data_IF_298366228513
#
_entry.id   IF_298366228513
#
_cell.length_a   1.000
_cell.length_b   1.000
_cell.length_c   1.000
_cell.angle_alpha   90.00
_cell.angle_beta   90.00
_cell.angle_gamma   90.00
#
_symmetry.space_group_name_H-M   'P 1'
#
loop_
_entity.id
_entity.type
_entity.pdbx_description
1 polymer ?
#
# COMPACT_ATOMS: atom_id res chain seq x y z
N UNK A 1 64.74 -46.41 -20.97
CA UNK A 1 64.54 -45.35 -22.07
C UNK A 1 63.15 -46.87 -22.21
N UNK A 2 62.12 -46.04 -21.91
CA UNK A 2 60.60 -46.53 -21.86
C UNK A 2 59.64 -45.96 -22.13
N UNK A 3 59.20 -45.70 -23.63
CA UNK A 3 58.56 -45.29 -24.87
C UNK A 3 57.44 -44.96 -24.23
N UNK A 4 56.14 -44.74 -23.41
CA UNK A 4 54.87 -44.45 -23.08
C UNK A 4 53.86 -44.64 -24.10
N UNK A 5 53.27 -45.17 -24.52
CA UNK A 5 52.71 -45.70 -26.02
C UNK A 5 51.13 -44.60 -26.00
N UNK A 6 51.14 -44.20 -26.48
CA UNK A 6 49.82 -42.62 -26.78
C UNK A 6 47.83 -43.66 -26.87
N UNK A 7 48.16 -44.62 -27.08
CA UNK A 7 46.90 -45.65 -27.05
C UNK A 7 46.10 -45.57 -25.81
N UNK A 8 46.62 -45.18 -24.41
CA UNK A 8 45.73 -45.53 -23.43
C UNK A 8 45.19 -44.54 -22.76
N UNK A 9 45.15 -43.26 -23.49
CA UNK A 9 44.72 -41.91 -23.01
C UNK A 9 43.42 -41.56 -23.28
N UNK A 10 42.78 -42.43 -24.69
CA UNK A 10 41.61 -42.27 -25.32
C UNK A 10 40.36 -43.33 -25.00
N UNK A 11 40.26 -43.86 -23.63
CA UNK A 11 39.28 -45.07 -22.88
C UNK A 11 38.65 -44.57 -21.85
N UNK A 12 38.79 -42.74 -21.13
CA UNK A 12 38.37 -42.78 -20.24
C UNK A 12 37.54 -41.00 -19.59
N UNK A 13 37.30 -40.90 -21.02
CA UNK A 13 36.45 -39.88 -21.68
C UNK A 13 35.04 -40.12 -22.00
N UNK A 14 34.54 -41.27 -21.69
CA UNK A 14 32.71 -41.72 -21.94
C UNK A 14 32.52 -42.24 -20.48
N UNK A 15 31.83 -41.13 -19.77
CA UNK A 15 31.11 -41.59 -18.85
C UNK A 15 31.26 -40.65 -17.53
N UNK A 16 29.98 -39.50 -17.44
CA UNK A 16 29.32 -38.95 -16.47
C UNK A 16 29.08 -37.81 -16.87
N UNK A 17 28.11 -37.44 -18.18
CA UNK A 17 27.13 -36.41 -18.53
C UNK A 17 26.07 -36.67 -17.70
N UNK A 18 26.08 -36.63 -16.25
CA UNK A 18 25.03 -36.69 -15.52
C UNK A 18 24.43 -35.04 -15.66
N UNK A 19 23.80 -34.43 -16.57
CA UNK A 19 23.42 -33.39 -16.27
C UNK A 19 22.44 -33.37 -14.64
N UNK A 20 22.48 -32.29 -13.41
CA UNK A 20 22.20 -32.31 -12.86
C UNK A 20 21.41 -31.20 -13.47
N UNK A 21 20.33 -31.69 -13.76
CA UNK A 21 18.64 -30.96 -13.66
C UNK A 21 18.84 -29.82 -12.08
N UNK A 22 19.54 -29.14 -11.99
CA UNK A 22 18.84 -28.53 -10.74
C UNK A 22 17.41 -27.70 -12.01
N UNK A 23 16.54 -27.95 -10.70
CA UNK A 23 15.17 -27.06 -10.91
C UNK A 23 15.25 -25.85 -11.10
N UNK A 24 15.11 -24.85 -12.35
CA UNK A 24 15.08 -23.77 -12.76
C UNK A 24 13.92 -23.36 -11.60
N UNK A 25 14.24 -22.70 -10.19
CA UNK A 25 13.69 -22.01 -9.54
C UNK A 25 12.80 -21.01 -10.78
N UNK A 26 11.58 -20.97 -11.49
CA UNK A 26 10.89 -20.38 -12.64
C UNK A 26 10.49 -19.42 -11.17
N UNK A 27 11.00 -18.67 -11.19
CA UNK A 27 10.37 -17.25 -10.94
C UNK A 27 9.13 -16.81 -11.83
N UNK A 28 7.92 -17.02 -11.03
CA UNK A 28 6.66 -17.11 -11.75
C UNK A 28 6.46 -15.95 -12.78
N UNK A 29 6.70 -16.11 -13.99
CA UNK A 29 5.87 -15.29 -15.06
C UNK A 29 4.53 -15.28 -14.63
N UNK A 30 4.30 -13.84 -14.53
CA UNK A 30 2.95 -12.88 -14.49
C UNK A 30 2.47 -14.02 -13.91
N UNK A 31 1.72 -13.35 -12.40
CA UNK A 31 0.19 -14.15 -11.59
C UNK A 31 -0.94 -14.55 -12.31
N UNK A 32 -0.96 -15.89 -13.21
CA UNK A 32 -2.47 -15.76 -13.23
C UNK A 32 -2.86 -16.82 -12.34
N UNK A 33 -4.31 -16.63 -11.81
CA UNK A 33 -5.29 -17.31 -11.20
C UNK A 33 -5.13 -18.72 -11.44
N UNK A 34 -4.79 -19.11 -11.94
CA UNK A 34 -4.41 -21.02 -12.18
C UNK A 34 -2.90 -20.93 -11.73
N UNK A 35 -2.32 -19.95 -11.21
CA UNK A 35 -0.98 -20.33 -10.94
C UNK A 35 -1.16 -20.21 -9.27
N UNK A 36 -1.76 -18.77 -8.88
CA UNK A 36 -2.31 -19.18 -7.31
C UNK A 36 -3.30 -20.19 -7.06
N UNK A 37 -4.16 -20.47 -7.85
CA UNK A 37 -4.91 -22.40 -7.42
C UNK A 37 -3.57 -23.34 -7.62
N UNK A 38 -2.75 -23.46 -8.24
CA UNK A 38 -1.86 -24.52 -8.21
C UNK A 38 -0.60 -24.19 -6.87
N UNK A 39 -0.35 -23.23 -6.68
CA UNK A 39 0.21 -22.55 -5.78
C UNK A 39 -0.46 -23.36 -4.38
N UNK A 40 -1.65 -23.04 -4.02
CA UNK A 40 -2.29 -23.24 -3.10
C UNK A 40 -2.44 -21.93 -2.02
N UNK A 41 -1.35 -20.83 -2.73
CA UNK A 41 -1.54 -19.51 -1.38
C UNK A 41 -1.65 -18.31 -2.37
N UNK A 42 -2.57 -17.46 -1.83
CA UNK A 42 -2.85 -16.07 -2.11
C UNK A 42 -2.03 -15.02 -1.50
N UNK A 43 -0.63 -14.54 -2.33
CA UNK A 43 0.19 -13.57 -1.56
C UNK A 43 0.23 -12.52 -2.22
N UNK A 44 0.16 -11.59 -1.02
CA UNK A 44 -0.28 -10.26 -1.48
C UNK A 44 0.88 -9.39 -0.50
N UNK A 45 0.95 -7.79 -1.02
CA UNK A 45 1.80 -7.16 -0.44
C UNK A 45 1.27 -5.93 0.43
N UNK A 46 1.23 -6.16 1.74
CA UNK A 46 0.25 -5.10 2.74
C UNK A 46 1.36 -4.31 3.27
N UNK A 47 0.64 -3.00 3.31
CA UNK A 47 1.41 -2.20 4.53
C UNK A 47 0.54 -2.41 6.07
N UNK A 48 1.27 -2.95 6.88
CA UNK A 48 0.40 -3.49 7.83
C UNK A 48 0.45 -2.20 9.48
N UNK A 49 0.31 -0.68 8.82
CA UNK A 49 0.25 0.69 9.77
C UNK A 49 -1.06 1.29 9.10
N UNK A 50 -1.89 0.55 8.46
CA UNK A 50 -2.62 1.64 8.28
C UNK A 50 -4.02 1.59 8.45
N UNK A 51 -3.96 1.38 10.43
CA UNK A 51 -5.55 1.25 10.80
C UNK A 51 -6.84 1.83 9.85
N UNK A 52 -7.81 1.68 9.99
CA UNK A 52 -8.72 0.90 10.31
C UNK A 52 -8.42 -0.58 9.17
N UNK A 53 -7.87 0.12 7.78
CA UNK A 53 -7.83 -0.57 6.54
C UNK A 53 -6.68 -1.75 6.58
N UNK A 54 -5.70 -1.76 7.45
CA UNK A 54 -4.72 -2.85 7.11
C UNK A 54 -4.04 -2.18 8.40
N UNK A 55 -3.23 -3.44 9.49
CA UNK A 55 -2.87 -3.26 10.70
C UNK A 55 -2.45 -4.47 11.53
N UNK A 56 -1.66 -4.91 12.34
CA UNK A 56 -1.11 -5.54 12.73
C UNK A 56 -1.84 -5.58 14.59
N UNK A 57 -2.43 -6.99 14.84
CA UNK A 57 -3.03 -6.74 16.35
C UNK A 57 -2.87 -8.23 16.48
N UNK A 58 -2.44 -8.40 17.80
CA UNK A 58 -1.57 -9.61 18.43
C UNK A 58 -0.65 -10.55 17.30
N UNK A 59 0.09 -9.60 16.61
CA UNK A 59 1.01 -10.44 15.94
C UNK A 59 0.88 -10.54 14.40
N UNK A 60 -0.62 -10.24 14.14
CA UNK A 60 -1.00 -11.03 12.86
C UNK A 60 -1.54 -9.60 12.31
N UNK A 61 -1.33 -10.01 10.65
CA UNK A 61 -2.25 -8.71 9.79
C UNK A 61 -3.96 -8.69 9.93
N UNK A 62 -4.36 -7.88 10.48
CA UNK A 62 -5.89 -7.70 10.33
C UNK A 62 -6.54 -6.17 9.64
N UNK A 63 -7.62 -6.35 9.64
CA UNK A 63 -8.55 -5.12 9.37
C UNK A 63 -9.55 -5.21 8.33
N UNK A 64 -9.91 -4.00 7.80
CA UNK A 64 -11.07 -4.07 6.60
C UNK A 64 -10.47 -4.86 5.29
N UNK A 65 -8.91 -4.88 4.78
CA UNK A 65 -8.88 -4.87 3.58
C UNK A 65 -8.67 -6.85 3.66
N UNK A 66 -7.99 -6.99 5.44
CA UNK A 66 -8.47 -8.67 5.20
C UNK A 66 -9.17 -9.23 5.21
N UNK A 67 -10.16 -8.77 5.61
CA UNK A 67 -11.82 -9.52 5.79
C UNK A 67 -12.07 -9.53 4.00
N UNK A 68 -11.90 -8.51 3.05
CA UNK A 68 -12.11 -8.87 1.94
C UNK A 68 -10.82 -9.88 1.14
N UNK A 69 -10.04 -9.94 1.41
CA UNK A 69 -8.71 -10.74 1.00
C UNK A 69 -8.99 -12.55 1.49
N UNK A 70 -9.97 -12.49 3.01
CA UNK A 70 -10.13 -13.74 3.12
C UNK A 70 -11.41 -13.81 2.09
N UNK A 71 -12.36 -13.32 1.89
CA UNK A 71 -12.93 -13.68 0.94
C UNK A 71 -12.71 -13.94 -0.47
N UNK A 72 -11.60 -13.40 -0.84
CA UNK A 72 -11.11 -13.26 -2.43
C UNK A 72 -9.87 -15.13 -1.85
N UNK A 73 -9.51 -15.65 -1.13
CA UNK A 73 -8.79 -16.82 -0.96
C UNK A 73 -9.70 -17.90 -0.38
N UNK A 74 -10.69 -17.67 0.10
CA UNK A 74 -11.83 -18.38 -0.10
C UNK A 74 -12.66 -18.87 -1.71
N UNK A 75 -12.85 -17.83 -2.62
CA UNK A 75 -13.48 -17.75 -3.77
C UNK A 75 -12.21 -18.86 -4.27
N UNK A 76 -11.15 -18.89 -4.58
CA UNK A 76 -10.25 -19.27 -5.35
C UNK A 76 -9.57 -20.77 -4.70
N UNK A 77 -10.03 -21.32 -3.53
CA UNK A 77 -9.77 -22.38 -2.78
C UNK A 77 -8.19 -22.28 -1.64
N UNK A 78 -7.70 -21.33 -1.54
CA UNK A 78 -6.33 -21.07 -1.10
C UNK A 78 -6.15 -20.73 0.05
N UNK A 79 -4.56 -20.34 0.35
CA UNK A 79 -4.57 -20.02 1.72
C UNK A 79 -4.32 -18.47 1.16
N UNK A 80 -4.47 -17.85 2.46
CA UNK A 80 -3.99 -16.13 2.27
C UNK A 80 -2.35 -16.04 2.90
N UNK A 81 -1.48 -15.42 2.30
CA UNK A 81 -0.77 -14.70 2.69
C UNK A 81 -0.09 -13.18 2.51
N UNK A 82 -0.24 -12.48 3.67
CA UNK A 82 -0.07 -11.26 3.70
C UNK A 82 1.24 -11.05 3.99
N UNK A 83 2.15 -10.26 3.24
CA UNK A 83 3.51 -9.86 3.53
C UNK A 83 3.80 -8.52 3.56
N UNK A 84 3.60 -8.25 5.18
CA UNK A 84 3.75 -6.92 5.58
C UNK A 84 5.08 -6.21 5.06
N UNK A 85 4.97 -5.38 4.70
CA UNK A 85 6.56 -4.37 4.01
C UNK A 85 6.21 -3.09 4.21
N UNK A 86 7.16 -2.15 4.34
CA UNK A 86 7.19 -0.82 4.43
C UNK A 86 6.21 -0.32 3.01
N UNK A 87 5.55 0.66 3.01
CA UNK A 87 4.93 1.46 2.15
C UNK A 87 5.72 1.76 0.41
N UNK A 88 6.73 2.24 0.92
CA UNK A 88 8.02 2.60 -0.30
C UNK A 88 8.09 1.30 -1.18
N UNK A 89 8.47 -0.21 -0.25
CA UNK A 89 8.99 -1.39 -1.12
C UNK A 89 7.54 -1.99 -2.22
N UNK A 90 5.87 -1.57 -1.49
CA UNK A 90 5.10 -2.64 -2.12
C UNK A 90 5.33 -2.56 -3.50
N UNK A 91 5.01 -0.85 -4.32
CA UNK A 91 4.85 -0.88 -5.87
C UNK A 91 6.48 -1.35 -6.58
N UNK A 92 7.49 -1.49 -6.26
CA UNK A 92 8.49 -2.30 -6.97
C UNK A 92 8.26 -3.52 -6.86
N UNK A 93 8.22 -4.08 -5.36
CA UNK A 93 7.88 -5.60 -5.14
C UNK A 93 6.91 -6.12 -6.67
N UNK A 94 5.48 -5.25 -6.84
CA UNK A 94 4.88 -5.52 -7.56
C UNK A 94 4.92 -5.92 -8.53
N UNK A 95 6.44 -4.64 -9.44
CA UNK A 95 6.39 -5.23 -10.27
C UNK A 95 7.55 -6.18 -11.09
N UNK A 96 7.68 -6.18 -9.83
CA UNK A 96 9.02 -7.77 -10.06
C UNK A 96 8.41 -9.16 -9.40
N UNK A 97 7.08 -9.02 -9.02
CA UNK A 97 6.15 -10.17 -8.94
C UNK A 97 6.32 -10.99 -7.70
N UNK A 98 6.79 -9.84 -6.51
CA UNK A 98 7.05 -10.92 -5.26
C UNK A 98 5.97 -11.14 -4.20
N UNK A 99 4.78 -10.67 -5.12
CA UNK A 99 3.05 -10.94 -4.75
C UNK A 99 2.70 -10.95 -6.19
N UNK A 100 1.49 -11.34 -5.57
CA UNK A 100 0.05 -10.98 -7.00
C UNK A 100 -0.11 -9.90 -6.87
N UNK A 101 -0.32 -9.78 -6.08
CA UNK A 101 -1.03 -7.74 -6.44
C UNK A 101 -0.49 -7.13 -4.73
N UNK A 102 -0.54 -5.58 -4.85
CA UNK A 102 -0.74 -4.88 -3.79
C UNK A 102 -2.10 -4.73 -2.89
N UNK A 103 -2.16 -5.45 -1.88
CA UNK A 103 -3.74 -5.03 -1.03
C UNK A 103 -3.42 -4.37 0.20
N UNK A 104 -2.60 -3.25 0.04
CA UNK A 104 -2.90 -1.89 1.01
C UNK A 104 -3.45 -0.88 0.03
N UNK A 105 -4.05 0.04 1.20
CA UNK A 105 -4.98 1.43 0.40
C UNK A 105 -3.99 2.55 -0.28
N UNK A 106 -3.91 2.09 -1.52
CA UNK A 106 -3.12 3.02 -1.77
C UNK A 106 -4.05 4.04 -2.66
N UNK A 107 -3.74 5.36 -2.64
CA UNK A 107 -4.24 6.69 -3.33
C UNK A 107 -3.91 6.51 -4.88
N UNK A 108 -4.95 6.46 -5.53
CA UNK A 108 -4.82 7.25 -6.76
C UNK A 108 -4.66 8.18 -7.19
N UNK A 109 -3.27 8.31 -8.26
CA UNK A 109 -2.95 9.88 -8.89
C UNK A 109 -2.61 9.82 -10.31
N UNK A 110 -2.38 10.36 -11.25
CA UNK A 110 -2.22 10.39 -12.78
C UNK A 110 -1.04 9.27 -13.04
N UNK A 111 -0.13 9.47 -11.98
CA UNK A 111 1.53 9.38 -11.89
C UNK A 111 1.80 7.74 -11.73
N UNK A 112 0.84 7.12 -10.58
CA UNK A 112 0.58 5.95 -10.45
C UNK A 112 -0.61 5.03 -11.61
N UNK A 113 -1.13 5.68 -11.62
CA UNK A 113 -2.15 4.98 -12.59
C UNK A 113 -1.81 5.03 -14.17
N UNK A 114 -0.56 5.54 -14.82
CA UNK A 114 -0.14 5.55 -15.78
C UNK A 114 0.90 4.03 -15.80
N UNK A 115 0.90 3.87 -14.74
CA UNK A 115 2.31 2.75 -14.72
C UNK A 115 1.93 1.19 -13.93
N UNK A 116 0.89 1.43 -13.40
CA UNK A 116 0.01 0.12 -12.31
C UNK A 116 -1.54 0.29 -12.77
N UNK A 117 -2.33 -1.18 -12.43
CA UNK A 117 -3.71 -1.24 -12.86
C UNK A 117 -4.49 -1.72 -11.45
N UNK A 118 -5.04 -0.28 -11.22
CA UNK A 118 -5.79 0.06 -9.88
C UNK A 118 -6.85 -0.75 -10.05
N UNK A 119 -7.39 -1.52 -9.12
CA UNK A 119 -8.89 -1.76 -8.55
C UNK A 119 -10.11 -1.26 -8.55
N UNK A 120 -11.34 -1.32 -8.56
CA UNK A 120 -12.30 -0.55 -8.16
C UNK A 120 -12.39 -0.55 -6.91
N UNK A 121 -12.35 1.00 -6.26
CA UNK A 121 -12.25 1.78 -5.07
C UNK A 121 -12.26 1.17 -4.06
N UNK A 122 -11.41 0.95 -2.90
CA UNK A 122 -11.95 0.14 -1.38
C UNK A 122 -12.23 1.04 -0.71
N UNK A 123 -11.75 2.40 -0.11
CA UNK A 123 -11.93 3.25 0.06
C UNK A 123 -11.90 5.04 0.05
N UNK A 124 -12.43 5.88 0.26
CA UNK A 124 -12.38 7.28 0.26
C UNK A 124 -11.74 8.22 1.52
N UNK A 125 -11.01 8.82 1.50
CA UNK A 125 -10.38 9.41 2.88
C UNK A 125 -9.80 10.97 2.52
N UNK A 126 -10.24 11.62 3.47
CA UNK A 126 -9.28 13.33 3.35
C UNK A 126 -7.85 13.19 3.76
N UNK A 127 -7.37 14.03 3.66
CA UNK A 127 -5.71 14.58 4.18
C UNK A 127 -5.92 15.58 4.96
N UNK A 128 -5.76 15.56 6.33
CA UNK A 128 -5.76 16.11 7.25
C UNK A 128 -4.27 17.15 7.79
N UNK A 129 -4.91 18.21 8.05
CA UNK A 129 -3.46 18.60 9.29
C UNK A 129 -3.21 18.60 10.80
N UNK A 130 -2.89 17.71 11.50
CA UNK A 130 -2.96 17.35 13.20
C UNK A 130 -2.18 17.94 13.68
N UNK A 131 -2.54 18.71 14.40
CA UNK A 131 -1.21 19.61 15.89
C UNK A 131 -1.55 18.60 17.09
N UNK A 132 -0.28 18.80 17.90
CA UNK A 132 -0.83 18.92 19.36
C UNK A 132 -2.05 19.48 19.91
N UNK A 133 -2.96 18.91 21.13
CA UNK A 133 -4.08 19.54 21.44
C UNK A 133 -3.31 21.10 22.38
N UNK A 134 -2.15 21.10 22.83
CA UNK A 134 -1.96 22.63 23.38
C UNK A 134 -1.36 23.26 23.02
N UNK A 135 -1.56 23.30 21.89
CA UNK A 135 -0.66 23.72 20.74
C UNK A 135 -1.47 25.09 20.69
N UNK A 136 -1.21 26.22 20.52
CA UNK A 136 -2.35 28.03 20.86
C UNK A 136 -1.71 28.56 19.69
N UNK A 137 -1.23 27.94 18.73
CA UNK A 137 -0.24 29.20 18.23
C UNK A 137 -0.89 28.45 16.42
N UNK A 138 -1.13 27.25 16.20
CA UNK A 138 -1.57 27.05 14.59
C UNK A 138 -3.19 26.03 15.12
N UNK A 139 -4.23 27.40 14.46
CA UNK A 139 -5.42 27.11 13.84
C UNK A 139 -6.01 26.87 13.13
N UNK A 140 -5.31 26.50 12.11
CA UNK A 140 -6.15 26.47 10.61
C UNK A 140 -5.19 26.11 9.52
N UNK A 141 -4.96 25.19 8.15
CA UNK A 141 -4.17 24.89 7.71
C UNK A 141 -3.24 26.13 7.17
N UNK A 142 -3.59 26.91 6.98
CA UNK A 142 -2.75 28.35 6.91
C UNK A 142 -1.84 28.96 7.67
N UNK A 143 -1.43 28.51 9.37
CA UNK A 143 -0.72 28.51 10.02
C UNK A 143 0.53 27.86 9.98
N UNK A 144 0.27 27.40 9.16
CA UNK A 144 1.39 26.26 8.47
C UNK A 144 2.70 26.77 7.99
N UNK A 145 2.66 28.28 7.62
CA UNK A 145 4.11 28.77 7.31
C UNK A 145 4.53 29.07 8.44
N UNK A 146 6.57 28.66 7.87
CA UNK A 146 7.10 28.61 8.67
C UNK A 146 7.16 27.52 10.02
N UNK A 147 6.57 26.71 9.86
CA UNK A 147 6.48 25.44 10.91
C UNK A 147 7.06 23.90 10.13
N UNK A 148 7.30 23.27 10.76
CA UNK A 148 7.92 21.84 10.47
C UNK A 148 7.43 21.00 10.38
N UNK A 149 6.86 20.42 9.08
CA UNK A 149 6.05 19.52 8.66
C UNK A 149 5.98 17.86 8.94
N UNK A 150 5.71 16.56 8.85
CA UNK A 150 5.25 15.68 8.75
C UNK A 150 4.49 14.74 7.94
N UNK A 151 4.91 13.95 7.22
CA UNK A 151 4.00 13.08 6.41
C UNK A 151 4.58 11.79 5.85
N UNK A 152 4.28 10.44 5.86
CA UNK A 152 4.63 9.20 5.36
C UNK A 152 5.58 9.47 3.43
N UNK A 153 6.48 8.76 3.69
CA UNK A 153 7.36 8.89 1.84
C UNK A 153 6.90 8.46 1.30
N UNK A 154 6.38 8.78 -0.31
CA UNK A 154 5.67 7.91 -0.92
C UNK A 154 4.32 8.49 -0.96
N UNK A 155 3.77 7.94 -0.03
CA UNK A 155 2.12 7.95 -0.04
C UNK A 155 1.63 9.22 -0.41
N UNK A 156 0.03 9.20 -0.49
CA UNK A 156 -0.49 10.10 -1.56
C UNK A 156 -0.44 11.40 -0.87
N UNK A 157 0.01 11.40 0.66
CA UNK A 157 -0.29 12.39 1.24
C UNK A 157 0.89 13.48 1.31
N UNK A 158 2.22 12.82 0.67
CA UNK A 158 3.15 13.54 0.35
C UNK A 158 3.29 14.52 -0.77
N UNK A 159 2.45 14.53 -1.98
CA UNK A 159 2.27 15.21 -2.76
C UNK A 159 1.38 16.58 -3.04
N UNK A 160 0.70 16.17 -2.25
CA UNK A 160 -0.87 17.02 -1.33
C UNK A 160 -0.09 18.24 0.15
N UNK A 161 0.97 17.89 0.49
CA UNK A 161 1.34 18.54 1.38
C UNK A 161 2.52 19.19 0.93
N UNK A 162 3.33 18.78 -0.74
CA UNK A 162 4.55 19.68 -1.18
C UNK A 162 3.12 21.03 -1.95
N UNK A 163 2.13 20.38 -2.33
CA UNK A 163 1.12 21.64 -3.31
C UNK A 163 0.70 22.29 -2.86
N UNK A 164 0.11 22.02 -1.25
CA UNK A 164 0.32 23.32 -0.40
C UNK A 164 1.31 24.14 0.46
N UNK A 165 2.18 23.68 0.19
CA UNK A 165 3.86 24.10 0.58
C UNK A 165 3.58 25.31 -0.43
N UNK A 166 3.78 25.16 -1.83
CA UNK A 166 3.80 25.57 -3.41
C UNK A 166 2.33 26.98 -2.91
N UNK A 167 1.29 27.09 -2.07
CA UNK A 167 0.54 27.36 -2.36
C UNK A 167 0.71 28.50 -1.11
N UNK A 168 1.62 28.04 0.05
CA UNK A 168 1.84 29.11 1.12
C UNK A 168 2.99 30.26 0.41
N UNK A 169 3.78 29.59 0.06
CA UNK A 169 5.03 29.57 -0.62
C UNK A 169 4.54 31.03 -1.52
N UNK A 170 3.27 31.07 -2.66
CA UNK A 170 3.19 32.12 -3.23
C UNK A 170 2.39 33.29 -2.14
N UNK A 171 1.63 32.98 -0.99
CA UNK A 171 1.67 33.93 -0.25
C UNK A 171 2.64 34.56 1.06
N UNK A 172 4.18 34.24 0.70
CA UNK A 172 4.81 34.58 1.00
C UNK A 172 5.27 33.69 2.94
N UNK A 173 4.87 32.34 3.16
CA UNK A 173 4.52 31.83 3.91
C UNK A 173 4.87 30.37 3.39
N UNK A 174 6.01 29.65 3.55
CA UNK A 174 6.16 28.61 2.85
C UNK A 174 6.15 27.96 4.21
N UNK A 175 6.58 26.19 4.21
CA UNK A 175 6.91 25.51 5.64
C UNK A 175 8.21 25.85 5.81
N UNK A 176 8.99 26.07 7.10
CA UNK A 176 10.28 25.71 7.56
C UNK A 176 10.71 24.03 6.95
N UNK A 177 10.09 23.22 6.64
CA UNK A 177 11.09 22.11 6.36
C UNK A 177 9.69 21.21 6.48
N UNK A 178 10.09 20.02 5.31
CA UNK A 178 9.19 18.79 5.23
C UNK A 178 9.67 17.53 5.32
N UNK A 179 9.70 16.59 6.85
CA UNK A 179 10.32 15.76 6.76
C UNK A 179 9.34 14.25 6.24
N UNK A 180 10.20 13.18 6.04
CA UNK A 180 9.36 12.12 5.79
C UNK A 180 9.47 10.63 6.20
N UNK A 181 8.64 10.27 6.76
CA UNK A 181 8.75 9.52 7.61
C UNK A 181 8.32 7.84 6.91
N UNK A 182 8.82 6.91 7.38
CA UNK A 182 8.83 5.46 6.55
C UNK A 182 7.17 4.86 6.81
N UNK A 183 6.50 5.23 8.23
CA UNK A 183 4.58 5.25 7.97
C UNK A 183 4.66 6.05 9.15
N UNK A 184 2.95 5.74 9.19
CA UNK A 184 2.51 6.84 9.47
C UNK A 184 2.14 7.23 10.79
N UNK A 185 2.90 5.99 11.59
CA UNK A 185 2.60 5.88 13.22
C UNK A 185 4.09 6.86 13.71
N UNK A 186 5.07 6.92 13.16
CA UNK A 186 6.00 7.61 12.90
C UNK A 186 6.17 8.79 12.80
N UNK A 187 5.17 9.49 11.83
CA UNK A 187 4.18 10.83 12.04
C UNK A 187 4.12 11.42 13.26
N UNK A 188 3.80 10.44 14.23
CA UNK A 188 2.09 10.47 15.11
C UNK A 188 3.69 10.97 16.26
N UNK A 189 4.59 10.02 16.43
CA UNK A 189 5.84 9.92 17.57
C UNK A 189 6.14 11.01 16.80
N UNK A 190 6.99 11.70 16.16
CA UNK A 190 7.69 12.68 15.85
C UNK A 190 6.49 14.00 16.27
N UNK A 191 5.21 13.80 15.82
CA UNK A 191 4.18 15.02 16.72
C UNK A 191 4.32 15.10 18.29
N UNK A 192 3.77 14.19 18.85
CA UNK A 192 3.66 13.39 20.10
C UNK A 192 5.71 14.51 20.61
N UNK A 193 6.62 14.39 20.53
CA UNK A 193 7.95 14.40 20.85
C UNK A 193 8.47 15.89 20.04
N UNK A 194 7.37 16.83 19.86
CA UNK A 194 7.99 17.93 19.12
C UNK A 194 9.09 17.80 18.10
N UNK A 195 9.03 16.69 17.39
CA UNK A 195 9.92 17.20 16.24
C UNK A 195 9.78 17.71 15.23
N UNK A 196 7.80 17.44 15.29
CA UNK A 196 7.50 18.45 14.19
C UNK A 196 6.00 19.25 14.90
N UNK A 197 6.03 20.21 14.19
CA UNK A 197 4.82 21.25 14.59
C UNK A 197 3.52 20.69 13.90
N UNK A 198 3.29 20.00 12.76
CA UNK A 198 2.22 19.74 12.03
C UNK A 198 2.48 18.56 11.90
N UNK A 199 1.31 17.18 11.53
CA UNK A 199 1.66 15.67 10.60
C UNK A 199 0.62 16.07 9.77
N UNK A 200 0.51 15.86 8.67
CA UNK A 200 -0.16 15.64 7.65
C UNK A 200 -0.50 13.85 7.41
N UNK A 201 -1.68 13.95 7.11
CA UNK A 201 -2.06 12.02 7.01
C UNK A 201 -3.45 11.90 6.81
N UNK A 202 -3.79 10.72 6.45
CA UNK A 202 -5.50 10.54 6.24
C UNK A 202 -6.56 10.60 7.31
N UNK A 203 -7.35 11.44 6.97
CA UNK A 203 -8.42 10.80 8.50
C UNK A 203 -9.03 10.08 8.91
N UNK A 204 -8.83 8.78 8.16
CA UNK A 204 -9.05 7.63 9.03
C UNK A 204 -7.84 7.46 10.20
N UNK A 205 -6.44 7.48 9.86
CA UNK A 205 -5.45 7.22 11.08
C UNK A 205 -5.75 8.14 12.17
N UNK A 206 -6.13 9.08 11.88
CA UNK A 206 -5.99 10.43 12.81
C UNK A 206 -7.18 10.27 13.51
N UNK A 207 -8.48 9.48 13.34
CA UNK A 207 -9.58 9.31 13.68
C UNK A 207 -9.17 7.65 15.13
N UNK A 208 -8.57 7.04 14.28
CA UNK A 208 -8.14 6.31 15.37
C UNK A 208 -7.49 6.73 16.21
N UNK A 209 -6.13 7.38 15.97
CA UNK A 209 -5.08 7.63 16.70
C UNK A 209 -6.04 8.67 17.69
N UNK A 210 -6.95 9.69 17.69
CA UNK A 210 -7.27 10.60 18.66
C UNK A 210 -8.00 9.89 19.57
N UNK A 211 -8.88 8.69 19.04
CA UNK A 211 -9.45 7.61 20.00
C UNK A 211 -8.83 6.60 20.97
N UNK A 212 -7.63 6.50 20.33
CA UNK A 212 -6.19 5.90 21.46
C UNK A 212 -5.90 6.29 22.31
N UNK A 213 -5.67 7.61 22.20
CA UNK A 213 -4.82 9.17 23.13
C UNK A 213 -5.91 10.36 22.39
N UNK A 214 -6.88 10.42 23.73
CA UNK A 214 -7.78 11.26 23.86
C UNK A 214 -7.28 12.53 24.52
N UNK A 215 -7.69 13.37 23.92
CA UNK A 215 -7.42 15.00 23.80
C UNK A 215 -5.83 15.54 23.78
N UNK A 216 -4.84 14.29 23.29
CA UNK A 216 -3.81 14.65 23.29
C UNK A 216 -2.99 15.69 21.67
N UNK A 217 -4.41 15.29 21.05
CA UNK A 217 -4.08 15.58 19.70
C UNK A 217 -5.40 16.52 18.78
N UNK A 218 -5.20 17.46 17.93
CA UNK A 218 -6.30 18.12 17.39
C UNK A 218 -6.03 18.06 15.86
N UNK A 219 -7.31 17.88 15.00
CA UNK A 219 -7.36 18.50 13.54
C UNK A 219 -7.77 19.74 13.19
N UNK A 220 -6.93 20.56 12.56
CA UNK A 220 -7.06 22.31 11.99
C UNK A 220 -7.69 22.24 10.96
N UNK A 221 -8.00 21.13 9.89
CA UNK A 221 -8.14 21.51 8.73
C UNK A 221 -8.23 19.93 7.87
N UNK A 222 -8.45 20.17 7.14
CA UNK A 222 -7.81 19.19 5.17
C UNK A 222 -7.40 20.31 4.66
N UNK A 223 -6.54 19.60 3.18
CA UNK A 223 -5.89 20.25 2.15
C UNK A 223 -6.27 19.24 1.18
N UNK A 224 -6.25 19.95 -0.25
CA UNK A 224 -6.24 18.87 -1.04
C UNK A 224 -7.69 18.24 -1.38
N UNK A 225 -7.92 17.85 -2.74
CA UNK A 225 -9.36 17.05 -2.77
C UNK A 225 -9.31 15.93 -1.87
N UNK A 226 -10.43 14.70 -1.59
CA UNK A 226 -10.26 13.94 -0.97
C UNK A 226 -9.81 12.70 -2.20
N UNK A 227 -9.19 11.50 -1.34
CA UNK A 227 -8.38 10.39 -2.14
C UNK A 227 -9.28 9.27 -2.11
N UNK A 228 -9.38 8.86 -3.39
CA UNK A 228 -10.16 7.30 -3.62
C UNK A 228 -8.76 6.49 -3.45
N UNK A 229 -9.13 5.33 -2.52
CA UNK A 229 -7.81 4.33 -2.26
C UNK A 229 -8.75 3.12 -2.66
N UNK A 230 -7.53 2.69 -3.76
CA UNK A 230 -7.71 1.21 -4.12
C UNK A 230 -6.19 0.08 -4.12
N UNK A 231 -6.95 -1.02 -4.58
CA UNK A 231 -5.26 -2.04 -4.56
C UNK A 231 -4.99 -1.80 -5.95
N UNK A 232 -3.77 -2.38 -6.14
CA UNK A 232 -2.90 -2.30 -7.05
C UNK A 232 -2.56 -3.92 -7.80
N UNK A 233 -2.51 -3.80 -9.07
CA UNK A 233 -1.83 -5.30 -9.51
C UNK A 233 -1.18 -4.74 -10.97
N UNK A 234 0.28 -5.80 -11.34
CA UNK A 234 0.74 -5.46 -12.39
C UNK A 234 0.33 -5.25 -13.49
N UNK A 235 0.22 -3.77 -14.45
CA UNK A 235 -0.71 -4.03 -15.73
C UNK A 235 -0.67 -5.26 -16.16
N UNK A 236 0.18 -6.20 -16.51
CA UNK A 236 0.73 -7.28 -17.14
C UNK A 236 -0.31 -8.31 -16.97
N UNK A 237 -1.02 -8.13 -15.30
CA UNK A 237 -1.53 -9.03 -14.74
C UNK A 237 -3.54 -8.70 -14.46
N UNK A 238 -3.49 -8.40 -15.89
CA UNK A 238 -5.34 -8.33 -16.23
C UNK A 238 -5.71 -9.34 -15.51
N UNK A 239 -5.79 -10.28 -15.97
CA UNK A 239 -6.88 -11.54 -14.78
C UNK A 239 -7.08 -11.49 -13.27
N UNK A 240 -5.92 -10.57 -12.80
CA UNK A 240 -6.10 -10.70 -11.18
C UNK A 240 -6.63 -9.33 -11.12
N UNK A 241 -6.51 -8.57 -11.74
CA UNK A 241 -7.68 -7.00 -11.99
C UNK A 241 -8.92 -7.14 -11.50
N UNK A 242 -8.86 -7.85 -12.87
CA UNK A 242 -10.42 -8.24 -13.28
C UNK A 242 -11.05 -9.53 -11.91
N UNK A 243 -10.31 -10.24 -11.43
CA UNK A 243 -10.74 -10.86 -10.04
C UNK A 243 -11.01 -10.32 -9.01
N UNK A 244 -10.14 -9.27 -8.46
CA UNK A 244 -10.31 -8.23 -7.50
C UNK A 244 -11.58 -7.60 -7.95
N UNK A 245 -11.70 -6.86 -9.05
CA UNK A 245 -12.64 -6.19 -9.69
C UNK A 245 -14.18 -6.82 -9.57
N UNK A 246 -14.19 -8.21 -9.88
CA UNK A 246 -15.41 -9.08 -9.83
C UNK A 246 -15.63 -9.44 -8.02
N UNK A 247 -14.80 -9.81 -7.10
CA UNK A 247 -14.59 -9.95 -5.97
C UNK A 247 -15.64 -8.88 -5.38
N UNK A 248 -15.06 -7.31 -5.55
CA UNK A 248 -15.29 -6.07 -5.02
C UNK A 248 -16.96 -6.33 -5.18
N UNK A 249 -17.15 -6.36 -6.66
CA UNK A 249 -18.70 -5.81 -7.04
C UNK A 249 -19.59 -7.32 -6.52
N UNK A 250 -19.09 -8.40 -6.25
CA UNK A 250 -19.94 -9.28 -5.72
C UNK A 250 -20.51 -8.90 -4.11
N UNK A 251 -18.92 -8.43 -3.36
CA UNK A 251 -19.09 -8.42 -2.04
C UNK A 251 -20.30 -7.05 -1.66
N UNK A 252 -19.95 -5.90 -2.72
CA UNK A 252 -20.47 -4.76 -3.02
C UNK A 252 -22.60 -5.14 -3.32
N UNK A 253 -22.81 -5.83 -3.96
CA UNK A 253 -23.86 -6.53 -4.30
C UNK A 253 -24.70 -7.12 -3.51
N UNK A 254 -23.80 -8.12 -2.42
CA UNK A 254 -24.39 -9.16 -1.46
C UNK A 254 -24.31 -8.21 0.01
N UNK A 255 -24.21 -6.72 -0.32
CA UNK A 255 -24.08 -5.81 1.19
C UNK A 255 -22.81 -6.43 2.20
N UNK A 256 -22.65 -7.33 2.01
CA UNK A 256 -21.20 -7.85 2.98
C UNK A 256 -20.21 -6.76 2.74
N UNK A 257 -19.93 -5.40 1.68
CA UNK A 257 -18.74 -4.97 2.00
C UNK A 257 -19.10 -3.64 3.18
N UNK A 258 -20.49 -3.47 3.04
CA UNK A 258 -20.74 -2.36 3.66
C UNK A 258 -20.78 -3.33 4.94
N UNK A 259 -21.11 -4.29 5.69
CA UNK A 259 -21.23 -5.27 6.90
C UNK A 259 -19.60 -5.13 7.34
N UNK A 260 -18.71 -5.28 6.63
CA UNK A 260 -17.15 -5.39 6.39
C UNK A 260 -16.86 -3.63 7.13
N UNK A 261 -17.28 -2.93 5.90
CA UNK A 261 -17.21 -1.07 6.67
C UNK A 261 -17.61 -1.10 8.04
N UNK A 262 -18.93 -1.20 8.03
CA UNK A 262 -19.34 -1.04 9.89
C UNK A 262 -18.87 -1.34 10.77
N UNK A 263 -18.50 -2.46 10.50
CA UNK A 263 -17.41 -3.32 11.30
C UNK A 263 -16.61 -2.87 11.83
N UNK A 264 -15.18 -1.98 10.83
CA UNK A 264 -14.22 -1.84 10.81
C UNK A 264 -14.22 0.01 11.48
N UNK A 265 -14.82 0.83 10.62
CA UNK A 265 -15.19 2.17 9.97
C UNK A 265 -16.37 2.91 11.43
N UNK A 266 -16.83 1.80 11.74
CA UNK A 266 -18.74 2.13 12.32
C UNK A 266 -19.34 2.76 11.25
N UNK A 267 -19.08 3.39 9.96
CA UNK A 267 -20.50 3.75 8.76
C UNK A 267 -19.83 2.99 7.53
N UNK A 268 -20.71 3.40 6.35
CA UNK A 268 -20.00 2.72 5.24
C UNK A 268 -19.87 3.85 4.60
N UNK A 269 -18.91 4.08 4.09
CA UNK A 269 -18.37 4.37 2.61
C UNK A 269 -19.00 4.72 1.49
N UNK A 270 -19.41 6.23 0.73
CA UNK A 270 -19.77 6.07 -0.58
C UNK A 270 -18.48 6.25 -1.51
N UNK A 271 -18.49 4.99 -2.16
CA UNK A 271 -17.24 4.45 -2.94
C UNK A 271 -17.85 4.68 -4.31
N UNK A 272 -16.90 5.55 -5.11
CA UNK A 272 -17.09 5.96 -6.56
C UNK A 272 -17.00 4.64 -7.22
N UNK A 273 -17.93 4.51 -8.30
CA UNK A 273 -17.92 3.35 -9.31
C UNK A 273 -17.49 3.58 -10.69
N UNK A 274 -17.32 4.92 -10.93
CA UNK A 274 -17.09 5.84 -12.35
C UNK A 274 -16.21 6.51 -11.95
N UNK A 275 -15.11 7.18 -13.02
CA UNK A 275 -14.83 8.51 -12.45
C UNK A 275 -13.30 8.66 -11.99
N UNK A 276 -13.19 7.74 -11.65
CA UNK A 276 -11.69 7.47 -10.13
C UNK A 276 -10.30 7.05 -10.64
N UNK A 277 -10.39 6.87 -12.08
CA UNK A 277 -9.00 6.52 -12.75
C UNK A 277 -9.33 8.05 -13.21
N UNK A 278 -7.45 8.54 -13.22
CA UNK A 278 -7.65 9.93 -14.20
C UNK A 278 -6.86 9.30 -15.92
N UNK A 279 -7.16 10.28 -16.46
CA UNK A 279 -7.00 9.87 -17.98
C UNK A 279 -5.49 9.86 -18.33
N UNK A 280 -5.43 8.71 -18.72
CA UNK A 280 -4.42 7.74 -19.29
C UNK A 280 -4.35 6.43 -18.60
N UNK A 281 -5.07 6.09 -17.62
CA UNK A 281 -4.61 5.22 -16.84
C UNK A 281 -4.64 3.62 -17.36
N UNK A 282 -3.98 3.12 -17.40
CA UNK A 282 -3.50 1.43 -17.50
C UNK A 282 -4.65 0.20 -16.94
#
# INVERSE_FOLDING_TARGET
MNTLDRRHFLALAGGAAAALAMPTLSFAEGGTLADIRRRGVLTVGTEAAYEPFEFVENGQVTGYGRDILLYMAGKLGVKLNQMNLPFQGLLPGLMTHKFDFVATSVGINAERAKRFAFSQPVGVVDTVLVVRAGDTAIHQPGDAGGKVVGTQMGSSSQPIAQAFDMQLKAKGAGYADIKLFQAYPDVMVALSNKTLDIGIMPSNIVAVLMKKEPGQFRVIGKIGEPKVLAWVANPQDKEIRDFINASLTELEKSGQLAQMQKKWFGYTMNLPTSGYLPEGAV
#
